data_IF_332421443282
#
_entry.id   IF_332421443282
#
_cell.length_a   1.000
_cell.length_b   1.000
_cell.length_c   1.000
_cell.angle_alpha   90.00
_cell.angle_beta   90.00
_cell.angle_gamma   90.00
#
_symmetry.space_group_name_H-M   'P 1'
#
loop_
_entity.id
_entity.type
_entity.pdbx_description
1 polymer ?
#
# COMPACT_ATOMS: atom_id res chain seq x y z
N UNK A 1 0.36 -6.23 2.40
CA UNK A 1 -0.67 -4.85 3.04
C UNK A 1 -0.84 -4.48 1.63
N UNK A 2 -1.59 -4.12 0.50
CA UNK A 2 -1.01 -3.33 -0.58
C UNK A 2 -2.16 -3.34 -1.45
N UNK A 3 -2.19 -2.92 -2.97
CA UNK A 3 -3.58 -3.00 -3.74
C UNK A 3 -3.36 -4.80 -3.82
N UNK A 4 -2.94 -5.44 -3.88
CA UNK A 4 -2.88 -6.87 -4.16
C UNK A 4 -3.51 -7.80 -2.88
N UNK A 5 -2.85 -6.99 -1.90
CA UNK A 5 -3.36 -7.34 -0.58
C UNK A 5 -4.51 -6.83 -0.13
N UNK A 6 -5.36 -5.54 -0.59
CA UNK A 6 -6.55 -5.80 -0.82
C UNK A 6 -7.89 -6.35 -1.47
N UNK A 7 -6.66 -7.22 -2.74
CA UNK A 7 -8.00 -8.08 -2.98
C UNK A 7 -8.04 -7.57 -4.92
N UNK A 8 -7.21 -6.45 -5.14
CA UNK A 8 -7.46 -6.07 -6.73
C UNK A 8 -6.74 -7.27 -7.37
N UNK A 9 -8.13 -7.19 -8.40
CA UNK A 9 -7.51 -8.53 -9.48
C UNK A 9 -8.52 -9.27 -9.12
N UNK A 10 -8.96 -9.71 -7.92
CA UNK A 10 -9.91 -10.49 -7.45
C UNK A 10 -11.17 -10.05 -8.00
N UNK A 11 -12.01 -11.10 -8.87
CA UNK A 11 -13.49 -11.28 -9.31
C UNK A 11 -14.68 -10.69 -7.95
N UNK A 12 -14.18 -11.09 -7.14
CA UNK A 12 -14.85 -10.56 -6.07
C UNK A 12 -14.19 -10.33 -4.76
N UNK A 13 -14.01 -9.04 -4.53
CA UNK A 13 -13.26 -8.39 -3.01
C UNK A 13 -13.58 -8.82 -1.92
N UNK A 14 -13.18 -9.04 -0.65
CA UNK A 14 -13.88 -9.87 0.16
C UNK A 14 -13.81 -11.19 0.12
N UNK A 15 -14.21 -11.72 -0.73
CA UNK A 15 -14.00 -13.63 -1.25
C UNK A 15 -13.83 -14.54 -1.77
N UNK A 16 -13.00 -13.80 -3.04
CA UNK A 16 -12.02 -14.68 -3.65
C UNK A 16 -11.18 -13.99 -3.60
N UNK A 17 -10.65 -13.13 -3.27
CA UNK A 17 -9.21 -12.58 -2.59
C UNK A 17 -8.38 -13.39 -1.72
N UNK A 18 -7.50 -13.73 -2.23
CA UNK A 18 -6.16 -14.58 -1.07
C UNK A 18 -6.42 -14.22 0.38
N UNK A 19 -6.67 -13.18 0.90
CA UNK A 19 -6.84 -12.96 2.12
C UNK A 19 -8.21 -13.13 2.85
N UNK A 20 -9.49 -13.08 2.17
CA UNK A 20 -10.37 -13.63 2.30
C UNK A 20 -10.68 -15.22 2.51
N UNK A 21 -9.93 -15.40 1.05
CA UNK A 21 -9.35 -17.29 1.03
C UNK A 21 -9.25 -17.64 2.47
N UNK A 22 -8.07 -17.14 2.85
CA UNK A 22 -7.17 -17.50 3.91
C UNK A 22 -7.71 -17.14 5.16
N UNK A 23 -8.34 -16.14 5.04
CA UNK A 23 -9.80 -15.95 6.87
C UNK A 23 -10.25 -17.31 6.77
N UNK A 24 -10.92 -17.02 5.74
CA UNK A 24 -12.71 -17.97 6.03
C UNK A 24 -11.79 -19.77 6.44
N UNK A 25 -10.39 -20.12 5.35
CA UNK A 25 -9.86 -21.51 5.70
C UNK A 25 -9.45 -21.61 7.21
N UNK A 26 -8.76 -20.28 7.75
CA UNK A 26 -8.40 -20.49 9.24
C UNK A 26 -9.41 -20.41 10.34
N UNK A 27 -10.69 -19.53 10.40
CA UNK A 27 -11.90 -19.96 10.47
C UNK A 27 -12.85 -21.14 10.64
N UNK A 28 -12.45 -21.74 9.48
CA UNK A 28 -13.11 -23.24 8.96
C UNK A 28 -11.99 -24.41 9.64
N UNK A 29 -10.44 -23.98 9.79
CA UNK A 29 -9.72 -25.40 9.96
C UNK A 29 -9.49 -24.97 11.76
N UNK A 30 -9.57 -24.11 12.15
CA UNK A 30 -9.46 -23.80 13.95
C UNK A 30 -11.03 -22.92 14.52
N UNK A 31 -12.03 -24.51 14.53
CA UNK A 31 -13.06 -23.83 15.41
C UNK A 31 -13.48 -23.53 16.64
N UNK A 32 -12.30 -24.01 17.63
CA UNK A 32 -12.49 -24.10 18.71
C UNK A 32 -11.59 -22.88 19.25
N UNK A 33 -10.90 -21.67 17.75
CA UNK A 33 -10.19 -20.49 18.19
C UNK A 33 -11.12 -19.61 17.69
N UNK A 34 -11.10 -18.48 18.39
CA UNK A 34 -11.92 -17.03 17.97
C UNK A 34 -11.09 -16.35 17.07
N UNK A 35 -11.24 -16.45 15.94
CA UNK A 35 -10.35 -15.86 14.45
C UNK A 35 -11.20 -14.59 14.36
N UNK A 36 -10.27 -13.19 14.30
CA UNK A 36 -10.86 -12.35 13.24
C UNK A 36 -10.01 -11.94 12.82
N UNK A 37 -10.24 -11.78 11.14
CA UNK A 37 -9.55 -11.11 10.12
C UNK A 37 -9.60 -9.44 9.83
N UNK A 38 -8.76 -8.72 9.77
CA UNK A 38 -9.11 -7.43 9.11
C UNK A 38 -7.89 -7.21 8.64
N UNK A 39 -7.94 -6.57 7.07
CA UNK A 39 -7.51 -6.45 6.27
C UNK A 39 -7.31 -4.58 6.09
N UNK A 40 -5.76 -5.18 6.59
CA UNK A 40 -4.96 -3.31 6.95
C UNK A 40 -4.60 -2.69 5.64
N UNK A 41 -4.84 -3.37 4.11
CA UNK A 41 -3.89 -3.12 3.45
C UNK A 41 -4.57 -1.36 2.29
N UNK A 42 -3.76 -0.68 2.25
CA UNK A 42 -3.95 0.64 1.46
C UNK A 42 -3.31 0.25 -0.24
N UNK A 43 -4.43 0.70 -1.17
CA UNK A 43 -3.82 0.22 -2.59
C UNK A 43 -2.47 1.24 -2.84
N UNK A 44 -1.67 0.37 -3.77
CA UNK A 44 -0.64 1.52 -4.38
C UNK A 44 0.13 2.02 -3.14
N UNK A 45 0.78 1.19 -2.55
CA UNK A 45 1.82 1.98 -1.32
C UNK A 45 3.01 1.52 -0.98
N UNK A 46 3.69 1.92 -1.25
CA UNK A 46 4.72 1.62 -0.85
C UNK A 46 5.47 0.92 0.89
N UNK A 47 6.23 -0.12 1.53
CA UNK A 47 6.57 0.13 2.29
C UNK A 47 7.28 1.05 2.80
N UNK A 48 7.66 2.04 2.23
CA UNK A 48 8.03 3.87 2.96
C UNK A 48 6.97 4.48 3.19
N UNK A 49 5.41 4.47 2.59
CA UNK A 49 4.44 4.66 3.15
C UNK A 49 4.05 4.17 4.46
N UNK A 50 4.01 2.55 4.45
CA UNK A 50 3.23 2.16 5.51
C UNK A 50 4.23 2.15 7.33
N UNK A 51 5.53 2.13 7.00
CA UNK A 51 6.41 2.28 7.85
C UNK A 51 5.60 3.55 8.85
N UNK A 52 5.27 4.35 8.11
CA UNK A 52 4.96 5.70 8.35
C UNK A 52 3.26 5.44 9.05
N UNK A 53 2.66 4.84 8.69
CA UNK A 53 1.09 5.15 8.65
C UNK A 53 0.82 3.32 9.37
N UNK A 54 1.61 2.89 9.67
CA UNK A 54 1.31 1.21 10.66
C UNK A 54 0.07 1.20 11.15
N UNK A 55 -0.18 2.17 11.94
CA UNK A 55 -0.77 2.27 13.49
C UNK A 55 -2.43 2.08 12.37
N UNK A 56 -2.79 3.14 11.33
CA UNK A 56 -3.61 2.89 10.74
C UNK A 56 -3.89 1.55 10.16
N UNK A 57 -3.02 1.08 9.85
CA UNK A 57 -3.81 -0.61 9.56
C UNK A 57 -3.23 -1.83 9.74
N UNK A 58 -2.64 -1.59 10.67
CA UNK A 58 -2.77 -2.61 11.63
C UNK A 58 -2.81 -2.36 13.50
N UNK A 59 -3.61 -3.50 13.80
CA UNK A 59 -3.96 -3.38 15.63
C UNK A 59 -2.86 -3.57 16.56
N UNK A 60 -2.74 -3.15 17.19
CA UNK A 60 -1.23 -3.22 18.40
C UNK A 60 -1.41 -4.52 19.15
N UNK A 61 -2.72 -5.28 18.86
CA UNK A 61 -2.99 -6.72 19.82
C UNK A 61 -3.16 -7.36 18.80
N UNK A 62 -2.56 -7.44 17.46
CA UNK A 62 -2.90 -8.24 16.25
C UNK A 62 -2.06 -9.39 16.94
N UNK A 63 -2.19 -10.83 16.46
CA UNK A 63 -1.60 -12.09 17.19
C UNK A 63 -0.86 -12.77 15.54
N UNK A 64 -1.52 -12.31 14.13
CA UNK A 64 -0.90 -12.60 13.07
C UNK A 64 -0.81 -11.61 11.89
N UNK A 65 0.37 -11.27 11.23
CA UNK A 65 0.53 -9.82 9.56
C UNK A 65 1.04 -10.74 8.90
N UNK A 66 0.36 -10.28 7.78
CA UNK A 66 1.03 -10.77 6.37
C UNK A 66 1.33 -9.90 6.11
N UNK A 67 2.78 -9.70 5.59
CA UNK A 67 3.41 -8.40 4.78
C UNK A 67 3.68 -8.56 3.00
N UNK A 68 3.11 -7.91 2.58
CA UNK A 68 3.90 -8.07 0.64
C UNK A 68 3.65 -6.78 0.38
N UNK A 69 4.94 -5.93 0.00
CA UNK A 69 4.95 -4.90 -1.23
C UNK A 69 6.09 -5.07 -2.20
N UNK A 70 6.73 -6.31 -2.44
CA UNK A 70 7.61 -6.60 -3.44
C UNK A 70 7.32 -6.01 -4.64
N UNK A 71 6.24 -5.67 -5.23
CA UNK A 71 6.02 -5.17 -6.05
C UNK A 71 5.72 -3.46 -6.37
N UNK A 72 4.89 -2.97 -4.92
CA UNK A 72 4.90 -1.61 -4.59
C UNK A 72 6.40 -0.87 -4.34
N UNK A 73 7.56 -1.61 -3.64
CA UNK A 73 8.58 -1.13 -3.46
C UNK A 73 9.53 -0.90 -4.79
N UNK A 74 8.87 -1.48 -5.62
CA UNK A 74 9.50 -1.52 -6.97
C UNK A 74 11.18 -2.39 -6.99
N UNK A 75 11.66 -1.93 -8.21
CA UNK A 75 12.95 -2.41 -8.35
C UNK A 75 14.40 -1.97 -8.10
N UNK A 76 15.65 -1.84 -7.30
CA UNK A 76 16.82 -1.21 -7.62
C UNK A 76 18.15 -2.23 -7.80
N UNK A 77 18.76 -1.96 -8.51
CA UNK A 77 19.80 -2.93 -8.67
C UNK A 77 21.33 -2.67 -8.52
N UNK A 78 20.52 -2.56 -6.83
CA UNK A 78 21.74 -2.55 -5.62
C UNK A 78 21.73 -3.71 -4.79
N UNK A 79 22.72 -4.28 -4.09
CA UNK A 79 21.95 -4.96 -2.96
C UNK A 79 22.23 -4.39 -1.66
N UNK A 80 23.36 -3.56 -1.48
CA UNK A 80 23.98 -2.97 -0.14
C UNK A 80 23.39 -1.36 -0.15
N UNK A 81 23.32 -1.04 -1.18
CA UNK A 81 22.35 0.37 -0.83
C UNK A 81 21.19 0.28 -1.42
N UNK A 82 20.02 -0.84 -0.79
CA UNK A 82 18.98 -0.79 -1.73
C UNK A 82 17.92 -0.15 -1.08
N UNK A 83 17.42 1.25 -1.40
CA UNK A 83 16.64 2.21 -1.17
C UNK A 83 15.36 1.73 -1.47
N UNK A 84 15.07 0.49 -1.81
CA UNK A 84 13.64 -0.09 -2.29
C UNK A 84 13.45 -1.65 -1.02
N UNK A 85 14.47 -2.19 -0.30
CA UNK A 85 14.20 -2.81 0.81
C UNK A 85 14.52 -2.14 2.22
N UNK A 86 15.00 -0.96 1.99
CA UNK A 86 15.65 -0.56 3.64
C UNK A 86 14.29 -0.06 4.15
N UNK A 87 13.36 0.46 3.82
CA UNK A 87 11.92 1.13 4.08
C UNK A 87 10.84 -0.40 4.44
N UNK A 88 11.11 -1.48 3.77
CA UNK A 88 10.56 -2.90 4.30
C UNK A 88 11.44 -3.19 5.08
N UNK A 89 12.74 -3.49 5.71
CA UNK A 89 13.02 -3.24 7.09
C UNK A 89 13.03 -2.82 8.19
N UNK A 90 12.27 -1.75 8.19
CA UNK A 90 12.20 -0.83 8.79
C UNK A 90 10.45 -1.01 9.44
N UNK A 91 9.82 -1.58 8.35
CA UNK A 91 8.28 -1.83 8.57
C UNK A 91 8.35 -3.20 9.35
N UNK A 92 9.58 -4.36 8.86
CA UNK A 92 9.26 -6.05 9.73
C UNK A 92 10.16 -5.81 11.26
N UNK A 93 10.82 -4.49 11.63
CA UNK A 93 11.12 -4.40 12.81
C UNK A 93 10.22 -3.27 13.57
N UNK A 94 9.38 -2.81 12.90
CA UNK A 94 8.07 -1.92 13.77
C UNK A 94 7.17 -3.04 13.87
N UNK A 95 6.95 -3.94 13.13
CA UNK A 95 5.55 -5.32 13.11
C UNK A 95 5.86 -6.38 14.11
N UNK A 96 7.25 -6.19 14.67
CA UNK A 96 8.34 -7.56 15.42
C UNK A 96 8.01 -6.50 16.70
N UNK A 97 8.02 -5.25 16.79
CA UNK A 97 8.49 -4.59 18.14
C UNK A 97 6.60 -4.44 18.38
N UNK A 98 5.75 -4.38 18.09
CA UNK A 98 4.44 -4.28 18.38
C UNK A 98 4.23 -5.25 19.37
N UNK A 99 2.88 -4.55 20.42
CA UNK A 99 3.31 -5.14 21.86
C UNK A 99 2.70 -6.25 21.69
N UNK A 100 2.10 -6.72 20.96
CA UNK A 100 1.16 -8.37 21.03
C UNK A 100 2.24 -9.26 20.28
N UNK A 101 3.41 -8.90 20.28
CA UNK A 101 4.48 -9.60 19.33
C UNK A 101 4.03 -10.45 18.31
N UNK A 102 3.16 -10.14 17.47
CA UNK A 102 3.05 -10.67 16.19
C UNK A 102 3.60 -11.39 15.54
N UNK A 103 3.33 -12.86 15.13
CA UNK A 103 3.99 -13.48 14.11
C UNK A 103 3.52 -13.07 12.99
N UNK A 104 4.83 -12.68 11.89
CA UNK A 104 4.96 -11.63 10.87
C UNK A 104 5.07 -12.97 9.72
N UNK A 105 4.73 -12.94 8.74
CA UNK A 105 5.07 -13.70 7.32
C UNK A 105 4.74 -12.94 6.74
N UNK A 106 6.19 -13.06 5.77
CA UNK A 106 6.57 -11.85 4.22
C UNK A 106 5.62 -13.26 3.58
N UNK A 107 5.07 -12.18 2.14
CA UNK A 107 3.70 -12.88 1.27
C UNK A 107 4.66 -11.78 -0.19
N UNK A 108 5.56 -12.27 -1.14
CA UNK A 108 6.15 -11.65 -2.18
C UNK A 108 5.07 -12.47 -3.28
N UNK A 109 5.36 -10.89 -4.05
CA UNK A 109 4.78 -11.49 -5.39
C UNK A 109 5.59 -10.99 -6.44
N UNK A 110 5.45 -11.66 -8.01
CA UNK A 110 6.30 -11.36 -8.99
C UNK A 110 5.77 -9.56 -9.22
N UNK A 111 7.58 -9.23 -10.03
CA UNK A 111 7.65 -7.72 -10.41
C UNK A 111 6.81 -8.47 -11.68
N UNK A 112 5.65 -7.49 -12.22
CA UNK A 112 5.27 -7.73 -13.52
C UNK A 112 6.23 -7.63 -14.59
N UNK A 113 5.78 -9.08 -15.70
CA UNK A 113 6.56 -9.64 -16.17
C UNK A 113 7.49 -11.17 -16.23
N UNK A 114 7.89 -10.75 -14.96
CA UNK A 114 8.62 -12.33 -14.58
C UNK A 114 7.80 -13.66 -14.72
N UNK A 115 6.76 -14.07 -14.55
CA UNK A 115 6.33 -14.97 -15.23
C UNK A 115 5.17 -15.43 -15.94
N UNK A 116 5.68 -13.88 -17.18
CA UNK A 116 4.98 -14.18 -18.53
C UNK A 116 5.79 -15.00 -19.47
N UNK A 117 5.18 -15.38 -20.18
CA UNK A 117 6.00 -16.89 -21.32
C UNK A 117 7.47 -15.89 -22.42
N UNK A 118 8.42 -16.12 -22.33
CA UNK A 118 9.81 -15.58 -23.20
C UNK A 118 9.54 -15.16 -24.31
N UNK A 119 8.77 -15.42 -25.13
CA UNK A 119 8.48 -14.39 -26.19
C UNK A 119 6.90 -13.24 -25.97
N UNK A 120 6.72 -12.96 -24.99
CA UNK A 120 6.24 -12.15 -24.43
C UNK A 120 7.06 -10.96 -24.46
N UNK A 121 6.46 -9.59 -25.17
CA UNK A 121 7.65 -8.74 -25.28
C UNK A 121 7.97 -7.73 -23.68
N UNK A 122 6.82 -8.06 -22.96
CA UNK A 122 7.28 -7.47 -21.55
C UNK A 122 7.99 -8.32 -20.65
N UNK A 123 8.74 -9.56 -20.72
CA UNK A 123 9.02 -10.77 -20.22
C UNK A 123 10.12 -10.07 -19.63
N UNK A 124 10.18 -10.97 -17.87
CA UNK A 124 11.28 -10.24 -17.44
C UNK A 124 11.85 -11.51 -17.06
N UNK A 125 13.14 -11.83 -16.83
CA UNK A 125 14.17 -12.73 -15.99
C UNK A 125 13.61 -12.59 -14.91
N UNK A 126 13.85 -14.41 -14.18
CA UNK A 126 13.70 -14.22 -12.72
C UNK A 126 14.63 -13.78 -11.79
N UNK A 127 16.04 -12.87 -12.43
CA UNK A 127 16.82 -12.73 -11.45
C UNK A 127 16.02 -10.49 -11.50
N UNK A 128 15.18 -10.30 -12.07
CA UNK A 128 14.72 -8.86 -12.00
C UNK A 128 13.79 -9.08 -10.87
N UNK A 129 14.29 -8.71 -10.00
CA UNK A 129 13.23 -8.63 -8.78
C UNK A 129 14.10 -8.39 -7.13
N UNK A 130 13.30 -7.13 -6.27
CA UNK A 130 13.62 -6.99 -5.23
C UNK A 130 13.31 -8.40 -4.05
N UNK A 131 12.65 -9.34 -4.32
CA UNK A 131 12.81 -10.33 -3.40
C UNK A 131 13.49 -10.99 -2.89
N UNK A 132 15.29 -11.32 -3.49
CA UNK A 132 16.06 -11.83 -3.36
C UNK A 132 17.04 -11.01 -2.01
N UNK A 133 16.79 -9.61 -2.35
CA UNK A 133 17.07 -9.04 -1.26
C UNK A 133 15.86 -8.58 0.46
N UNK A 134 15.13 -8.70 -0.07
CA UNK A 134 14.02 -8.98 0.88
C UNK A 134 14.03 -10.54 1.34
N UNK A 135 14.43 -11.18 1.15
CA UNK A 135 14.62 -12.82 1.65
C UNK A 135 15.74 -12.74 2.57
N UNK A 136 16.70 -11.69 2.33
CA UNK A 136 17.67 -11.50 3.06
C UNK A 136 17.35 -10.99 4.51
N UNK A 137 16.34 -10.08 4.36
CA UNK A 137 15.65 -9.70 5.88
C UNK A 137 14.56 -10.42 6.48
N UNK A 138 13.87 -11.28 6.06
CA UNK A 138 13.57 -13.10 6.64
C UNK A 138 14.65 -13.95 7.03
N UNK A 139 15.70 -13.92 6.61
CA UNK A 139 16.87 -14.72 7.06
C UNK A 139 17.28 -13.60 8.15
N UNK A 140 17.42 -12.93 8.04
CA UNK A 140 17.78 -11.97 9.51
C UNK A 140 17.21 -11.65 10.36
N UNK A 141 15.94 -11.62 10.39
CA UNK A 141 14.98 -11.47 11.31
C UNK A 141 14.00 -12.80 11.75
N UNK A 142 14.72 -13.71 11.01
CA UNK A 142 13.78 -14.96 11.30
C UNK A 142 12.14 -14.90 10.83
N UNK A 143 11.97 -14.54 10.32
CA UNK A 143 10.48 -14.62 9.82
C UNK A 143 10.38 -15.42 8.47
N UNK A 144 8.67 -16.24 8.57
CA UNK A 144 8.94 -16.89 7.37
C UNK A 144 8.36 -16.34 6.11
N UNK A 145 8.89 -16.82 4.92
CA UNK A 145 8.88 -15.97 3.68
C UNK A 145 8.27 -16.79 2.55
N UNK A 146 7.67 -16.34 1.70
CA UNK A 146 6.72 -17.42 1.20
C UNK A 146 6.23 -16.18 -0.50
N UNK A 147 6.88 -16.80 -1.86
CA UNK A 147 7.19 -16.57 -2.62
C UNK A 147 6.11 -16.77 -4.04
N UNK A 148 5.34 -15.73 -4.64
CA UNK A 148 4.27 -16.53 -5.89
C UNK A 148 5.33 -16.24 -7.21
N UNK A 149 6.55 -15.53 -7.13
CA UNK A 149 7.49 -15.62 -8.04
C UNK A 149 7.91 -17.04 -8.17
N UNK A 150 8.16 -17.36 -7.03
CA UNK A 150 8.41 -19.30 -7.13
C UNK A 150 7.37 -20.43 -7.38
N UNK A 151 6.65 -20.22 -6.75
CA UNK A 151 5.46 -20.91 -7.07
C UNK A 151 5.35 -21.28 -8.43
N UNK A 152 5.44 -19.86 -9.35
CA UNK A 152 4.83 -19.72 -10.62
C UNK A 152 5.63 -19.92 -11.63
N UNK A 153 6.91 -19.36 -11.58
CA UNK A 153 7.75 -18.98 -12.63
C UNK A 153 8.23 -20.36 -13.59
N UNK A 154 8.62 -21.32 -12.87
CA UNK A 154 8.39 -23.02 -13.66
C UNK A 154 7.59 -23.25 -14.33
N UNK A 155 6.04 -23.39 -13.88
CA UNK A 155 5.16 -23.54 -14.58
C UNK A 155 4.89 -22.91 -15.16
N UNK A 156 4.94 -21.97 -15.35
CA UNK A 156 4.02 -20.47 -16.27
C UNK A 156 4.91 -20.14 -17.24
N UNK A 157 6.37 -19.77 -16.99
CA UNK A 157 7.88 -19.58 -17.93
C UNK A 157 8.37 -20.09 -18.69
N UNK A 158 8.49 -21.32 -17.56
CA UNK A 158 9.14 -22.83 -18.54
C UNK A 158 9.08 -23.66 -19.27
N UNK A 159 8.27 -24.26 -18.22
CA UNK A 159 7.56 -25.56 -18.72
C UNK A 159 6.42 -25.65 -19.25
N UNK A 160 5.68 -23.96 -18.98
CA UNK A 160 4.14 -23.25 -20.03
C UNK A 160 3.12 -24.49 -19.66
N UNK A 161 2.86 -24.72 -18.54
CA UNK A 161 1.87 -25.79 -18.10
C UNK A 161 0.60 -24.73 -18.09
N UNK A 162 -0.72 -25.80 -19.25
CA UNK A 162 -1.42 -25.20 -19.30
C UNK A 162 -2.58 -24.85 -17.91
N UNK A 163 -2.99 -24.03 -17.65
CA UNK A 163 -3.93 -23.75 -16.33
C UNK A 163 -2.63 -22.77 -15.43
N UNK A 164 -1.40 -22.60 -16.03
CA UNK A 164 -0.40 -21.98 -15.09
C UNK A 164 0.06 -20.30 -16.14
N UNK A 165 -0.63 -20.06 -17.28
CA UNK A 165 0.06 -18.90 -17.28
C UNK A 165 -0.43 -17.39 -16.87
N UNK A 166 0.85 -16.64 -17.14
CA UNK A 166 0.70 -15.28 -16.64
C UNK A 166 -1.01 -14.77 -16.88
N UNK A 167 -1.61 -14.77 -17.95
CA UNK A 167 -2.73 -14.61 -18.15
C UNK A 167 -3.86 -15.22 -17.78
N UNK A 168 -3.84 -16.07 -17.10
CA UNK A 168 -4.44 -17.21 -16.22
C UNK A 168 -4.11 -17.13 -14.56
N UNK A 169 -3.37 -16.39 -14.70
CA UNK A 169 -3.19 -15.97 -13.01
C UNK A 169 -3.13 -14.58 -12.57
N UNK A 170 -2.93 -13.91 -13.67
CA UNK A 170 -3.31 -12.50 -13.20
C UNK A 170 -4.11 -11.73 -14.37
N UNK A 171 -4.84 -11.06 -14.06
CA UNK A 171 -6.28 -10.25 -14.67
C UNK A 171 -4.67 -8.98 -15.58
N UNK A 172 -3.94 -8.22 -14.87
CA UNK A 172 -3.30 -6.95 -15.12
C UNK A 172 -1.86 -7.34 -14.65
N UNK A 173 -1.42 -6.67 -13.68
CA UNK A 173 -0.36 -7.39 -12.73
C UNK A 173 -0.84 -7.58 -11.31
N UNK A 174 -1.98 -7.45 -10.92
CA UNK A 174 -2.45 -7.94 -9.84
C UNK A 174 -3.07 -9.30 -9.99
N UNK A 175 -3.46 -10.22 -9.16
CA UNK A 175 -3.21 -12.18 -8.90
C UNK A 175 -5.18 -11.47 -9.73
N UNK A 176 -5.39 -12.69 -10.58
CA UNK A 176 -6.72 -13.08 -10.63
C UNK A 176 -7.46 -14.05 -9.29
N UNK A 177 -8.51 -14.85 -9.72
CA UNK A 177 -8.70 -15.64 -8.88
C UNK A 177 -8.13 -16.46 -8.46
N UNK A 178 -7.63 -17.13 -10.01
CA UNK A 178 -6.61 -18.20 -9.83
C UNK A 178 -5.02 -18.33 -9.18
N UNK A 179 -4.58 -16.77 -8.97
CA UNK A 179 -3.06 -16.22 -8.63
C UNK A 179 -3.93 -16.00 -7.28
N UNK A 180 -4.72 -15.62 -6.53
CA UNK A 180 -5.36 -15.43 -5.28
C UNK A 180 -5.20 -16.95 -4.40
N UNK A 181 -5.87 -17.84 -5.63
CA UNK A 181 -6.05 -18.94 -4.84
C UNK A 181 -4.32 -19.42 -4.37
N UNK A 182 -3.41 -19.71 -5.13
CA UNK A 182 -2.26 -19.99 -5.17
C UNK A 182 -1.16 -19.07 -4.00
N UNK A 183 -1.86 -18.03 -3.66
CA UNK A 183 -1.33 -17.04 -2.93
C UNK A 183 -1.87 -17.22 -1.73
N UNK A 184 -3.49 -17.84 -1.26
CA UNK A 184 -3.92 -18.71 -0.45
C UNK A 184 -3.64 -19.96 0.52
N UNK A 185 -3.37 -20.95 -0.82
CA UNK A 185 -2.62 -22.05 -0.84
C UNK A 185 -1.00 -22.16 -0.24
N UNK A 186 -0.11 -21.06 -0.48
CA UNK A 186 0.95 -20.89 -0.24
C UNK A 186 1.22 -20.82 1.92
N UNK A 187 0.19 -20.11 2.14
CA UNK A 187 0.27 -19.59 3.54
C UNK A 187 -0.88 -20.87 4.06
N UNK A 188 -1.42 -21.18 3.59
CA UNK A 188 -2.57 -22.50 4.12
C UNK A 188 -1.24 -23.47 4.15
N UNK A 189 -0.58 -23.89 3.49
CA UNK A 189 0.74 -24.71 3.57
C UNK A 189 1.28 -24.92 4.64
N UNK A 190 2.09 -23.71 4.60
CA UNK A 190 2.68 -23.18 5.63
C UNK A 190 2.35 -23.12 7.25
N UNK A 191 1.17 -23.33 7.47
CA UNK A 191 0.34 -23.14 8.66
C UNK A 191 0.23 -24.88 9.09
N UNK A 192 -0.41 -25.58 8.26
CA UNK A 192 -0.85 -26.89 7.88
C UNK A 192 0.90 -27.65 8.77
N UNK A 193 1.75 -27.32 7.52
CA UNK A 193 3.28 -28.10 8.30
C UNK A 193 3.50 -27.32 10.04
N UNK A 194 3.58 -26.52 9.82
CA UNK A 194 3.82 -25.78 11.19
C UNK A 194 3.26 -26.33 11.91
N UNK A 195 1.71 -26.70 12.06
CA UNK A 195 0.33 -27.31 12.78
C UNK A 195 1.41 -28.79 13.44
N UNK A 196 1.42 -29.88 12.00
CA UNK A 196 1.83 -30.84 12.07
C UNK A 196 3.26 -30.99 12.61
N UNK A 197 4.15 -29.89 12.40
CA UNK A 197 5.62 -29.71 13.37
C UNK A 197 5.48 -29.93 14.71
N UNK A 198 4.46 -28.63 14.93
CA UNK A 198 3.56 -28.79 16.69
C UNK A 198 3.46 -29.90 17.24
N UNK A 199 2.69 -30.87 16.36
CA UNK A 199 2.00 -32.07 16.85
C UNK A 199 3.10 -33.12 17.40
N UNK A 200 4.36 -33.20 16.48
CA UNK A 200 5.33 -34.26 15.71
C UNK A 200 6.49 -34.02 16.74
N UNK A 201 6.53 -32.95 15.97
CA UNK A 201 8.56 -33.26 15.85
C UNK A 201 9.15 -32.01 16.89
N UNK A 202 8.06 -31.03 16.90
CA UNK A 202 8.49 -29.47 17.24
C UNK A 202 7.60 -28.52 18.47
N UNK A 203 6.88 -29.81 19.60
CA UNK A 203 6.41 -28.93 20.19
C UNK A 203 6.42 -27.57 20.99
N UNK A 204 5.58 -26.75 21.26
CA UNK A 204 5.42 -25.73 21.68
C UNK A 204 6.12 -25.81 23.14
N UNK A 205 7.34 -25.23 23.34
CA UNK A 205 8.13 -25.03 24.39
C UNK A 205 8.29 -23.74 25.54
N UNK A 206 8.82 -23.49 26.02
CA UNK A 206 9.44 -21.99 26.93
C UNK A 206 10.19 -21.35 26.01
N UNK A 207 11.11 -22.16 25.26
CA UNK A 207 12.32 -21.28 24.50
C UNK A 207 11.28 -20.91 23.02
N UNK A 208 10.06 -21.27 23.03
CA UNK A 208 9.11 -21.08 21.45
C UNK A 208 8.75 -19.24 22.71
N UNK A 209 8.29 -19.63 23.84
CA UNK A 209 7.56 -18.39 23.89
C UNK A 209 8.27 -17.32 24.65
N UNK A 210 9.69 -17.24 24.65
CA UNK A 210 10.94 -16.75 25.40
C UNK A 210 11.18 -15.66 23.94
N UNK A 211 11.59 -16.17 22.60
CA UNK A 211 11.81 -16.08 21.48
C UNK A 211 11.32 -14.68 21.01
N UNK A 212 10.09 -14.07 20.86
CA UNK A 212 9.73 -13.02 21.00
C UNK A 212 10.04 -11.56 21.73
N UNK A 213 10.17 -12.33 23.13
CA UNK A 213 10.61 -11.40 23.79
C UNK A 213 12.01 -10.64 24.00
N UNK A 214 13.51 -11.55 23.16
CA UNK A 214 14.29 -11.17 22.67
C UNK A 214 14.54 -9.83 22.08
N UNK A 215 15.50 -8.93 22.40
CA UNK A 215 15.87 -7.74 21.67
C UNK A 215 15.74 -8.25 20.16
N UNK A 216 15.45 -7.04 19.42
CA UNK A 216 15.33 -7.31 18.06
C UNK A 216 17.04 -7.04 17.63
N UNK A 217 17.54 -7.58 16.66
CA UNK A 217 19.12 -7.44 16.49
C UNK A 217 19.24 -5.98 16.14
N UNK A 218 20.82 -5.69 15.85
CA UNK A 218 20.57 -3.95 15.37
C UNK A 218 20.17 -4.20 13.92
N UNK A 219 19.63 -2.70 13.27
CA UNK A 219 19.36 -3.19 11.62
C UNK A 219 20.37 -3.45 10.58
N UNK A 220 19.89 -4.79 9.56
CA UNK A 220 20.67 -5.58 8.71
C UNK A 220 21.24 -4.46 8.07
N UNK A 221 21.02 -3.14 7.55
CA UNK A 221 21.04 -2.06 6.82
C UNK A 221 21.83 -0.87 8.27
N UNK A 222 23.31 -0.90 7.83
CA UNK A 222 23.70 0.21 9.07
C UNK A 222 23.10 1.69 9.07
N UNK A 223 22.54 1.73 10.42
CA UNK A 223 21.64 2.44 10.71
C UNK A 223 20.09 3.12 10.08
N UNK A 224 20.05 2.17 9.44
CA UNK A 224 18.47 1.72 9.22
C UNK A 224 16.81 1.68 10.30
N UNK A 225 17.38 2.67 11.08
CA UNK A 225 16.47 2.68 12.33
C UNK A 225 15.02 2.81 11.79
N UNK A 226 14.14 2.31 12.62
CA UNK A 226 12.47 2.23 12.24
C UNK A 226 12.20 3.68 13.36
N UNK A 227 10.60 4.52 12.91
CA UNK A 227 10.13 5.04 13.77
C UNK A 227 9.50 4.73 15.00
N UNK A 228 10.08 5.45 16.21
CA UNK A 228 9.19 5.36 17.56
C UNK A 228 8.22 6.04 17.60
N UNK A 229 7.44 6.88 17.12
CA UNK A 229 6.52 7.66 16.93
C UNK A 229 5.82 7.27 15.51
N UNK A 230 4.16 7.65 16.18
CA UNK A 230 3.60 7.95 14.40
C UNK A 230 3.59 8.92 13.84
N UNK A 231 3.89 8.89 12.16
CA UNK A 231 4.04 9.86 11.29
C UNK A 231 3.25 10.11 10.79
N UNK A 232 2.41 9.43 10.78
CA UNK A 232 0.93 10.19 9.97
C UNK A 232 -0.47 9.67 10.61
N UNK A 233 -1.09 11.37 9.86
CA UNK A 233 -1.97 12.10 10.42
C UNK A 233 -3.48 11.77 9.10
N UNK A 234 -4.11 10.81 9.26
CA UNK A 234 -5.19 10.19 8.22
C UNK A 234 -6.63 9.99 8.89
N UNK A 235 -7.77 10.12 8.24
CA UNK A 235 -8.75 10.09 8.53
C UNK A 235 -9.56 10.71 10.05
N UNK A 236 -9.94 10.15 10.84
CA UNK A 236 -10.41 10.55 12.00
C UNK A 236 -9.67 11.33 13.01
N UNK A 237 -8.62 10.98 12.58
CA UNK A 237 -7.57 11.82 13.59
C UNK A 237 -6.79 13.02 12.87
N UNK A 238 -7.40 13.35 11.90
CA UNK A 238 -6.61 15.00 10.98
C UNK A 238 -7.32 16.18 10.92
N UNK A 239 -8.76 16.33 11.76
CA UNK A 239 -9.70 17.46 11.99
C UNK A 239 -8.79 17.91 13.28
N UNK A 240 -8.39 17.05 14.40
CA UNK A 240 -7.37 17.38 15.66
C UNK A 240 -6.26 18.43 15.25
N UNK A 241 -5.86 18.54 14.17
CA UNK A 241 -4.60 19.03 13.80
C UNK A 241 -4.81 20.30 12.88
N UNK A 242 -6.27 20.32 12.50
CA UNK A 242 -6.45 21.67 11.61
C UNK A 242 -6.62 23.12 12.74
N UNK A 243 -6.48 23.91 12.35
CA UNK A 243 -6.40 25.85 13.27
C UNK A 243 -7.45 26.48 12.35
N UNK A 244 -7.19 26.09 10.95
CA UNK A 244 -8.11 26.98 10.18
C UNK A 244 -8.69 25.78 9.03
N UNK A 245 -9.94 26.23 8.79
CA UNK A 245 -10.78 25.41 7.67
C UNK A 245 -11.90 26.10 6.83
N UNK A 246 -11.56 27.39 6.01
CA UNK A 246 -11.96 28.36 5.37
C UNK A 246 -12.32 28.03 3.89
N UNK A 247 -13.73 27.42 3.59
CA UNK A 247 -13.96 26.95 2.71
C UNK A 247 -13.96 25.49 2.33
N UNK A 248 -13.34 24.93 3.51
CA UNK A 248 -12.75 23.34 3.21
C UNK A 248 -14.10 22.92 4.17
N UNK A 249 -14.25 21.63 4.14
CA UNK A 249 -15.55 20.70 4.77
C UNK A 249 -14.62 19.54 5.42
N UNK A 250 -15.04 18.66 6.16
CA UNK A 250 -14.74 17.60 6.34
C UNK A 250 -15.67 16.23 6.16
N UNK A 251 -15.55 15.94 5.15
CA UNK A 251 -16.35 14.41 4.75
C UNK A 251 -15.75 13.40 3.96
N UNK A 252 -16.61 12.48 4.51
CA UNK A 252 -16.28 11.16 3.80
C UNK A 252 -16.78 11.31 2.34
N UNK A 253 -16.36 10.94 1.36
CA UNK A 253 -16.22 11.06 -0.30
C UNK A 253 -16.93 9.81 -0.41
N UNK A 254 -16.80 8.95 0.05
CA UNK A 254 -16.94 7.28 -0.39
C UNK A 254 -19.04 7.30 -0.17
N UNK A 255 -19.53 8.23 0.45
CA UNK A 255 -20.71 8.20 1.04
C UNK A 255 -20.86 7.15 2.31
N UNK A 256 -22.36 7.22 2.84
CA UNK A 256 -22.29 6.63 4.06
C UNK A 256 -22.37 4.86 3.94
N UNK A 257 -21.16 4.51 4.42
CA UNK A 257 -20.76 3.21 3.88
C UNK A 257 -21.53 1.92 4.91
N UNK A 258 -22.83 1.74 5.03
CA UNK A 258 -22.99 0.58 5.46
C UNK A 258 -23.20 -0.68 4.94
N UNK A 259 -22.11 -0.73 3.98
CA UNK A 259 -21.97 -1.78 3.09
C UNK A 259 -20.07 -2.38 3.83
N UNK A 260 -20.40 -2.42 4.61
CA UNK A 260 -19.46 -3.92 5.19
C UNK A 260 -19.78 -5.08 4.90
N UNK A 261 -18.89 -6.01 3.85
CA UNK A 261 -19.05 -7.45 3.75
C UNK A 261 -18.38 -8.03 4.86
N UNK A 262 -19.39 -7.95 5.83
CA UNK A 262 -19.18 -8.73 7.64
C UNK A 262 -19.62 -10.28 6.96
N UNK A 263 -18.44 -10.92 6.48
CA UNK A 263 -19.09 -12.65 6.05
C UNK A 263 -18.52 -13.18 7.86
N UNK A 264 -19.77 -12.69 7.94
CA UNK A 264 -20.03 -13.87 9.59
C UNK A 264 -20.61 -15.62 9.10
N UNK A 265 -19.46 -15.85 9.14
CA UNK A 265 -19.53 -17.81 8.89
C UNK A 265 -20.59 -18.23 10.21
N UNK A 266 -22.00 -18.37 9.95
CA UNK A 266 -23.12 -18.89 10.59
C UNK A 266 -22.64 -20.06 10.85
N UNK A 267 -21.70 -20.69 11.15
CA UNK A 267 -21.16 -21.77 11.97
C UNK A 267 -22.44 -22.47 12.85
N UNK A 268 -23.56 -22.92 12.25
CA UNK A 268 -24.64 -23.72 13.32
C UNK A 268 -23.93 -24.44 14.53
N UNK A 269 -23.34 -24.37 15.37
CA UNK A 269 -22.81 -25.10 16.64
C UNK A 269 -23.27 -24.68 17.69
N UNK A 270 -24.70 -25.23 18.38
CA UNK A 270 -25.23 -24.78 19.40
C UNK A 270 -24.43 -25.05 20.39
N UNK A 271 -23.84 -24.39 20.98
CA UNK A 271 -23.30 -23.49 22.68
C UNK A 271 -22.81 -22.38 22.63
N UNK A 272 -23.75 -22.04 23.73
CA UNK A 272 -23.66 -21.00 23.94
C UNK A 272 -22.66 -20.12 25.06
N UNK A 273 -22.12 -19.27 24.13
CA UNK A 273 -20.79 -18.56 24.26
C UNK A 273 -20.95 -17.18 23.75
N UNK A 274 -21.29 -15.88 25.04
CA UNK A 274 -21.71 -14.88 24.75
C UNK A 274 -20.35 -13.54 24.38
N UNK A 275 -19.52 -14.05 22.88
CA UNK A 275 -18.94 -13.41 22.51
C UNK A 275 -19.38 -13.37 20.74
N UNK A 276 -19.30 -11.68 20.61
CA UNK A 276 -19.26 -11.61 19.14
C UNK A 276 -18.95 -12.46 18.43
N UNK A 277 -19.16 -13.24 17.28
CA UNK A 277 -19.26 -14.50 16.43
C UNK A 277 -17.71 -14.15 15.36
N UNK A 278 -16.74 -15.30 14.71
CA UNK A 278 -15.88 -14.87 13.84
C UNK A 278 -16.04 -14.27 13.00
N UNK A 279 -15.36 -13.36 12.79
CA UNK A 279 -16.11 -12.30 11.54
C UNK A 279 -14.97 -12.23 10.57
N UNK A 280 -15.07 -11.70 9.19
CA UNK A 280 -13.93 -11.57 8.34
C UNK A 280 -14.11 -9.67 8.40
N UNK A 281 -13.42 -9.01 8.33
CA UNK A 281 -14.15 -7.44 8.48
C UNK A 281 -13.11 -6.95 7.20
N UNK A 282 -13.60 -6.79 5.98
CA UNK A 282 -13.42 -5.68 4.59
C UNK A 282 -14.47 -5.39 4.19
N UNK A 283 -13.94 -3.74 4.46
CA UNK A 283 -14.95 -3.01 3.87
C UNK A 283 -15.09 -2.94 2.23
N UNK A 284 -15.99 -3.22 1.31
CA UNK A 284 -16.42 -3.16 0.31
C UNK A 284 -16.06 -1.82 -0.76
N UNK A 285 -16.14 -1.06 0.44
CA UNK A 285 -15.51 0.63 0.02
C UNK A 285 -14.59 0.69 1.20
N UNK A 286 -13.49 1.36 1.73
CA UNK A 286 -12.95 2.23 2.45
C UNK A 286 -13.80 3.81 2.13
N UNK A 287 -13.51 4.02 3.60
CA UNK A 287 -13.93 5.84 3.89
C UNK A 287 -13.16 6.80 3.40
N UNK A 288 -13.36 7.74 2.39
CA UNK A 288 -12.35 8.31 1.50
C UNK A 288 -12.52 9.54 2.78
N UNK A 289 -12.19 10.05 3.96
CA UNK A 289 -11.80 11.38 4.57
C UNK A 289 -11.53 12.41 3.38
N UNK A 290 -11.54 13.20 4.41
CA UNK A 290 -10.57 14.02 4.16
C UNK A 290 -11.59 15.60 4.17
N UNK A 291 -10.57 16.99 3.87
CA UNK A 291 -11.24 18.21 4.38
C UNK A 291 -11.21 18.63 2.69
N UNK A 292 -12.67 19.05 1.93
CA UNK A 292 -12.86 19.30 0.43
C UNK A 292 -13.48 20.57 0.45
N UNK A 293 -12.45 21.53 -0.35
CA UNK A 293 -12.81 22.79 -0.88
C UNK A 293 -13.48 22.44 -2.11
N UNK A 294 -14.62 23.01 -2.47
CA UNK A 294 -15.44 23.11 -3.57
C UNK A 294 -15.62 24.86 -4.22
N UNK A 295 -14.51 25.32 -4.83
CA UNK A 295 -14.55 26.78 -4.83
C UNK A 295 -15.11 27.15 -6.39
N UNK A 296 -16.69 27.18 -6.29
CA UNK A 296 -16.93 27.53 -7.53
C UNK A 296 -17.42 28.60 -8.12
N UNK A 297 -17.68 29.82 -7.08
CA UNK A 297 -17.85 30.99 -7.26
C UNK A 297 -16.34 32.43 -6.78
N UNK A 298 -15.03 32.31 -7.23
CA UNK A 298 -13.92 33.12 -6.69
C UNK A 298 -14.18 34.69 -6.82
N UNK A 299 -14.93 35.02 -7.57
CA UNK A 299 -15.83 36.40 -7.44
C UNK A 299 -16.19 36.90 -6.15
N UNK A 300 -16.91 35.67 -5.93
CA UNK A 300 -17.64 36.24 -4.48
C UNK A 300 -17.61 35.36 -3.30
N UNK A 301 -17.27 34.38 -3.05
CA UNK A 301 -16.51 33.34 -2.14
C UNK A 301 -14.81 33.89 -1.73
N UNK A 302 -15.26 33.76 -0.77
CA UNK A 302 -13.68 33.87 0.33
C UNK A 302 -12.43 32.73 -0.32
N UNK A 303 -11.26 33.29 -0.93
CA UNK A 303 -10.26 32.03 -0.88
C UNK A 303 -10.53 30.91 -0.19
N UNK A 304 -10.33 29.39 -0.38
CA UNK A 304 -10.26 28.56 0.38
C UNK A 304 -8.70 28.60 1.52
N UNK A 305 -8.96 28.04 1.92
CA UNK A 305 -7.60 27.68 3.22
C UNK A 305 -7.72 26.91 4.12
N UNK A 306 -7.13 26.09 4.42
CA UNK A 306 -6.63 24.86 5.64
C UNK A 306 -5.74 25.28 6.06
N UNK A 307 -5.37 25.16 7.79
CA UNK A 307 -3.88 25.26 8.39
C UNK A 307 -4.27 24.07 9.18
N UNK A 308 -2.88 23.54 9.14
CA UNK A 308 -2.30 22.50 9.93
C UNK A 308 -1.34 22.83 10.73
N UNK A 309 -1.58 22.21 12.15
CA UNK A 309 -0.50 22.54 12.80
C UNK A 309 0.16 21.02 13.74
N UNK A 310 1.08 20.93 13.35
CA UNK A 310 2.19 19.89 13.38
C UNK A 310 3.11 20.16 14.25
N UNK A 311 3.95 18.63 15.05
CA UNK A 311 5.08 18.81 15.57
C UNK A 311 5.94 18.12 14.18
N UNK A 312 7.11 19.50 14.20
CA UNK A 312 8.00 18.77 12.94
C UNK A 312 9.48 18.34 13.27
N UNK A 313 9.56 18.29 14.93
CA UNK A 313 10.98 17.68 15.63
C UNK A 313 11.22 16.48 15.29
N UNK A 314 12.74 16.45 15.09
CA UNK A 314 13.22 14.96 15.15
C UNK A 314 14.17 14.23 15.92
N UNK A 315 14.22 13.27 16.53
CA UNK A 315 15.25 13.02 17.21
C UNK A 315 16.79 13.56 16.91
N UNK A 316 17.73 14.00 17.21
CA UNK A 316 18.90 14.61 17.20
C UNK A 316 19.98 13.65 16.73
N UNK A 317 19.36 12.30 17.21
CA UNK A 317 20.71 11.11 16.44
C UNK A 317 20.28 10.99 14.77
N UNK A 318 18.61 11.27 14.55
CA UNK A 318 18.31 11.02 13.39
C UNK A 318 18.03 11.76 12.36
N UNK A 319 18.24 13.38 12.25
CA UNK A 319 17.79 14.26 11.78
C UNK A 319 18.80 15.97 12.86
N UNK A 320 19.77 16.22 12.18
CA UNK A 320 20.32 17.20 13.13
C UNK A 320 19.52 18.60 13.17
N UNK A 321 19.18 19.14 14.38
CA UNK A 321 18.19 20.25 14.54
C UNK A 321 18.03 21.46 13.47
N UNK A 322 18.84 21.47 13.12
CA UNK A 322 18.95 22.62 12.01
C UNK A 322 18.95 22.22 10.22
N UNK A 323 18.46 20.85 10.21
CA UNK A 323 18.38 20.57 8.98
C UNK A 323 16.90 20.41 9.05
N UNK A 324 16.37 20.50 7.43
CA UNK A 324 14.57 20.41 7.20
C UNK A 324 14.44 19.13 7.12
N UNK A 325 13.40 18.66 7.67
CA UNK A 325 12.16 17.59 7.53
C UNK A 325 11.30 17.15 6.38
N UNK A 326 11.18 16.63 5.75
CA UNK A 326 9.93 16.42 4.46
C UNK A 326 8.77 16.57 5.31
N UNK A 327 8.03 17.27 4.84
CA UNK A 327 6.43 16.71 5.16
C UNK A 327 5.58 17.03 3.64
N UNK A 328 5.03 15.96 3.85
CA UNK A 328 4.09 15.18 2.80
C UNK A 328 2.26 15.60 3.12
N UNK A 329 1.77 16.41 2.50
CA UNK A 329 0.35 16.83 2.37
C UNK A 329 -0.25 15.92 1.62
N UNK A 330 -1.14 14.86 2.15
CA UNK A 330 -2.11 14.07 1.66
C UNK A 330 -3.00 14.59 0.76
N UNK A 331 -3.06 14.27 -0.68
CA UNK A 331 -4.09 15.82 -1.64
C UNK A 331 -4.83 14.57 -2.37
N UNK A 332 -5.90 14.85 -2.69
CA UNK A 332 -6.83 14.21 -4.16
C UNK A 332 -6.50 14.52 -5.72
N UNK A 333 -5.77 13.77 -6.36
CA UNK A 333 -5.92 14.23 -7.77
C UNK A 333 -6.97 13.26 -8.90
N UNK A 334 -7.22 13.57 -9.61
CA UNK A 334 -8.40 13.47 -10.48
C UNK A 334 -8.57 14.10 -11.75
N UNK A 335 -9.39 13.73 -12.92
CA UNK A 335 -9.43 13.58 -14.00
C UNK A 335 -10.03 14.99 -14.31
N UNK A 336 -10.91 15.08 -13.50
CA UNK A 336 -12.06 16.09 -13.40
C UNK A 336 -12.69 16.89 -12.23
N UNK A 337 -13.08 18.12 -12.36
CA UNK A 337 -13.18 18.81 -11.11
C UNK A 337 -11.70 19.63 -10.29
N UNK A 338 -10.69 19.11 -10.65
CA UNK A 338 -9.68 19.71 -9.84
C UNK A 338 -9.00 20.68 -10.27
N UNK A 339 -8.60 21.50 -8.79
CA UNK A 339 -7.95 22.76 -9.20
C UNK A 339 -6.32 22.29 -8.58
N UNK A 340 -5.83 23.82 -8.15
CA UNK A 340 -4.42 24.17 -8.08
C UNK A 340 -4.65 24.68 -6.33
N UNK A 341 -3.52 24.04 -5.57
CA UNK A 341 -3.51 24.94 -4.48
C UNK A 341 -1.47 25.22 -4.21
N UNK A 342 -1.45 26.46 -3.76
CA UNK A 342 -0.32 27.12 -2.83
C UNK A 342 -0.09 25.83 -0.98
N UNK A 343 0.80 25.01 -1.25
CA UNK A 343 1.11 24.79 0.33
C UNK A 343 2.81 25.55 0.19
N UNK A 344 2.39 26.32 1.78
CA UNK A 344 3.23 26.85 2.31
C UNK A 344 2.99 26.90 3.85
N UNK A 345 4.37 27.54 4.74
CA UNK A 345 4.80 27.38 6.02
C UNK A 345 3.63 28.76 6.70
N UNK A 346 3.41 28.75 7.57
CA UNK A 346 2.92 30.13 7.88
C UNK A 346 3.64 30.67 9.31
N UNK A 347 3.74 29.25 10.71
CA UNK A 347 4.13 30.07 11.53
C UNK A 347 5.09 28.71 11.90
N UNK A 348 5.79 29.16 13.24
CA UNK A 348 6.42 28.28 13.68
C UNK A 348 7.86 27.18 13.22
N UNK A 349 7.07 27.90 11.80
CA UNK A 349 8.54 26.87 10.63
C UNK A 349 8.81 27.57 9.30
N UNK A 350 9.42 27.22 9.01
CA UNK A 350 10.08 28.05 7.31
C UNK A 350 10.62 26.86 6.60
N UNK A 351 9.17 27.18 5.18
CA UNK A 351 9.69 26.35 3.99
C UNK A 351 9.83 26.86 2.79
N UNK A 352 10.27 26.65 1.56
CA UNK A 352 9.68 27.35 0.31
C UNK A 352 8.44 26.97 0.14
N UNK A 353 7.35 27.21 -0.81
CA UNK A 353 6.12 27.49 -0.73
C UNK A 353 6.36 26.78 -2.11
N UNK A 354 5.58 25.48 -2.33
CA UNK A 354 5.23 24.66 -3.73
C UNK A 354 3.54 24.80 -4.54
N UNK A 355 3.79 24.47 -5.63
CA UNK A 355 2.36 25.11 -6.02
C UNK A 355 1.63 23.86 -7.04
N UNK A 356 0.75 23.29 -6.34
CA UNK A 356 0.00 21.87 -6.79
C UNK A 356 -0.88 21.73 -7.45
N UNK A 357 -1.05 21.27 -9.01
CA UNK A 357 -1.71 20.70 -9.52
C UNK A 357 -2.52 19.26 -9.39
N UNK A 358 -3.66 19.60 -8.81
CA UNK A 358 -4.55 18.23 -8.41
C UNK A 358 -5.12 17.63 -9.83
N UNK A 359 -5.24 18.52 -10.71
CA UNK A 359 -6.03 17.45 -12.31
C UNK A 359 -5.13 16.92 -12.81
N UNK A 360 -4.96 15.88 -13.29
CA UNK A 360 -4.50 14.83 -14.18
C UNK A 360 -5.03 14.33 -15.70
N UNK A 361 -4.58 13.72 -16.29
CA UNK A 361 -4.94 13.44 -17.89
C UNK A 361 -5.70 12.18 -17.71
N UNK A 362 -5.38 11.15 -16.88
CA UNK A 362 -5.79 9.62 -16.76
C UNK A 362 -7.00 9.99 -16.13
N UNK A 363 -8.13 8.93 -16.96
CA UNK A 363 -9.20 8.70 -16.11
C UNK A 363 -9.18 8.03 -14.67
N UNK A 364 -8.23 8.63 -13.44
CA UNK A 364 -8.09 7.29 -12.33
C UNK A 364 -8.04 8.75 -11.09
N UNK A 365 -8.75 8.69 -10.18
CA UNK A 365 -8.70 9.52 -8.99
C UNK A 365 -8.01 8.54 -7.50
N UNK A 366 -6.99 9.43 -7.05
CA UNK A 366 -5.77 9.01 -6.29
C UNK A 366 -5.55 9.84 -5.66
N UNK A 367 -5.05 9.27 -4.39
CA UNK A 367 -4.21 10.01 -3.48
C UNK A 367 -2.80 10.29 -3.52
N UNK A 368 -1.97 11.47 -3.68
CA UNK A 368 -0.63 11.76 -4.28
C UNK A 368 -0.34 12.56 -2.77
N UNK A 369 0.95 12.30 -2.64
CA UNK A 369 2.08 13.03 -1.82
C UNK A 369 3.14 14.23 -2.13
N UNK A 370 2.17 15.68 -1.96
CA UNK A 370 2.47 16.92 -1.73
C UNK A 370 4.25 17.12 -0.78
N UNK A 371 4.98 17.54 -1.72
CA UNK A 371 5.99 17.02 -0.58
C UNK A 371 6.36 18.65 -0.26
N UNK A 372 7.04 19.25 0.73
CA UNK A 372 7.79 20.17 1.27
C UNK A 372 8.78 19.79 2.17
N UNK A 373 9.68 20.71 2.31
CA UNK A 373 10.55 20.37 3.34
C UNK A 373 10.81 21.79 4.39
N UNK A 374 10.23 21.22 5.23
CA UNK A 374 10.23 22.52 6.05
C UNK A 374 11.34 22.29 7.25
N UNK A 375 11.53 23.41 7.94
CA UNK A 375 12.53 23.35 9.49
C UNK A 375 11.18 22.78 10.45
N UNK A 376 12.53 22.39 11.64
CA UNK A 376 12.22 21.36 12.88
C UNK A 376 11.40 22.67 13.57
N UNK A 377 10.17 22.07 14.22
CA UNK A 377 9.45 22.72 15.42
C UNK A 377 8.52 22.27 15.96
N UNK A 378 8.09 22.88 17.40
CA UNK A 378 7.24 21.79 18.04
C UNK A 378 5.85 22.03 17.53
N UNK A 379 5.57 23.36 17.16
CA UNK A 379 4.47 23.84 16.62
C UNK A 379 4.95 24.39 15.68
N UNK A 380 4.69 23.89 14.21
CA UNK A 380 4.55 24.05 13.13
C UNK A 380 3.49 24.36 12.24
N UNK A 381 2.84 25.67 11.70
CA UNK A 381 1.68 25.44 10.68
C UNK A 381 2.13 25.92 9.30
N UNK A 382 1.15 24.89 8.77
CA UNK A 382 1.55 24.95 6.99
C UNK A 382 -0.26 25.30 6.17
N UNK A 383 -0.13 25.90 5.74
CA UNK A 383 -1.52 26.44 5.09
C UNK A 383 -1.49 25.84 3.67
N UNK A 384 -3.03 25.27 3.07
CA UNK A 384 -2.97 24.86 2.06
C UNK A 384 -4.39 25.94 1.31
N UNK A 385 -3.63 26.37 -0.04
CA UNK A 385 -4.26 27.49 -0.44
C UNK A 385 -5.11 27.59 -1.67
N UNK A 386 -6.42 27.22 -1.72
CA UNK A 386 -6.70 27.04 -3.06
C UNK A 386 -6.44 28.21 -4.10
N UNK A 387 -6.24 27.76 -5.57
CA UNK A 387 -6.06 29.24 -6.24
C UNK A 387 -6.92 29.84 -7.40
N UNK A 388 -7.00 30.20 -7.96
CA UNK A 388 -7.89 30.85 -8.97
C UNK A 388 -8.00 30.39 -10.16
N UNK A 389 -6.69 30.64 -10.70
CA UNK A 389 -6.13 29.56 -11.41
C UNK A 389 -6.22 28.30 -11.48
N UNK A 390 -6.50 27.17 -12.73
CA UNK A 390 -6.74 26.14 -12.98
C UNK A 390 -6.32 25.59 -14.51
N UNK A 391 -6.00 24.45 -14.33
CA UNK A 391 -6.01 23.38 -15.48
C UNK A 391 -7.10 22.98 -15.89
N UNK A 392 -7.96 22.96 -15.01
CA UNK A 392 -9.66 22.24 -15.45
C UNK A 392 -10.42 22.75 -15.72
N UNK A 393 -10.75 24.00 -15.54
CA UNK A 393 -11.54 24.70 -15.09
C UNK A 393 -12.71 25.03 -13.97
N UNK A 394 -12.12 23.99 -13.18
CA UNK A 394 -12.42 23.75 -11.83
C UNK A 394 -11.85 23.93 -10.89
N UNK A 395 -12.38 24.18 -9.61
CA UNK A 395 -11.49 24.10 -8.52
C UNK A 395 -11.46 23.58 -7.13
N UNK A 396 -11.91 22.08 -7.72
CA UNK A 396 -12.09 21.51 -6.17
C UNK A 396 -10.40 21.09 -6.02
N UNK A 397 -10.43 20.68 -4.43
CA UNK A 397 -9.07 20.54 -4.07
C UNK A 397 -9.53 19.78 -2.50
N UNK A 398 -8.61 18.67 -2.55
CA UNK A 398 -9.03 17.35 -1.73
C UNK A 398 -7.87 17.45 -0.70
N UNK A 399 -7.37 18.01 1.00
CA UNK A 399 -6.49 16.85 1.94
C UNK A 399 -6.78 15.62 2.70
N UNK A 400 -6.35 14.41 2.76
CA UNK A 400 -6.71 13.74 3.22
C UNK A 400 -5.79 13.13 4.96
N UNK A 401 -4.80 13.99 4.81
CA UNK A 401 -3.79 14.32 5.91
C UNK A 401 -2.14 14.60 5.59
N UNK A 402 -1.45 14.19 6.67
CA UNK A 402 -0.75 15.20 6.42
C UNK A 402 0.75 13.47 7.20
N UNK A 403 2.00 13.83 6.30
CA UNK A 403 2.95 13.02 6.90
C UNK A 403 4.26 13.54 6.95
N UNK A 404 4.60 13.52 8.05
CA UNK A 404 6.03 13.89 8.74
C UNK A 404 7.08 12.96 8.13
N UNK A 405 8.23 13.01 7.49
CA UNK A 405 9.28 12.61 7.22
C UNK A 405 10.61 12.17 8.88
N UNK A 406 10.76 10.67 8.91
CA UNK A 406 11.49 10.48 9.95
C UNK A 406 12.79 11.02 9.97
N UNK A 407 13.70 10.80 8.44
CA UNK A 407 14.95 11.24 8.22
C UNK A 407 14.75 12.45 7.48
N UNK A 408 15.61 13.13 7.74
CA UNK A 408 16.23 14.42 6.87
C UNK A 408 16.64 13.94 5.19
N UNK A 409 16.42 15.23 4.49
CA UNK A 409 16.95 14.40 3.21
C UNK A 409 15.96 13.79 2.13
N UNK A 410 16.51 13.96 1.30
CA UNK A 410 15.63 12.88 -0.07
C UNK A 410 14.76 11.48 0.57
N UNK A 411 14.00 11.55 0.61
CA UNK A 411 13.53 10.44 0.66
C UNK A 411 12.74 9.45 -0.83
N UNK A 412 13.81 8.92 -1.13
CA UNK A 412 13.67 8.42 -2.59
C UNK A 412 12.69 7.88 -2.82
N UNK A 413 12.45 6.88 -1.69
CA UNK A 413 10.88 6.04 -2.20
C UNK A 413 9.36 6.72 -2.27
N UNK A 414 9.50 7.62 -1.12
CA UNK A 414 8.44 8.45 -1.20
C UNK A 414 8.12 9.38 -2.53
N UNK A 415 9.12 10.23 -3.34
CA UNK A 415 9.29 10.84 -4.55
C UNK A 415 8.59 9.94 -5.32
N UNK A 416 8.76 8.46 -5.69
CA UNK A 416 7.81 7.76 -6.47
C UNK A 416 6.17 8.09 -6.23
N UNK A 417 5.53 8.59 -5.22
CA UNK A 417 4.23 8.87 -4.91
C UNK A 417 4.41 10.16 -4.77
N UNK A 418 4.86 11.20 -4.83
CA UNK A 418 4.92 12.56 -4.80
C UNK A 418 5.02 13.10 -6.42
N UNK A 419 4.98 14.22 -6.63
CA UNK A 419 4.04 15.03 -7.89
C UNK A 419 5.62 15.26 -9.21
N UNK A 420 6.47 14.67 -8.89
CA UNK A 420 7.71 15.21 -9.83
C UNK A 420 8.29 13.38 -10.38
N UNK A 421 7.41 12.50 -10.79
CA UNK A 421 8.22 11.03 -11.19
C UNK A 421 6.99 10.72 -11.86
N UNK A 422 6.64 10.46 -13.04
CA UNK A 422 5.86 9.47 -13.54
C UNK A 422 6.54 7.76 -13.56
N UNK A 423 7.41 7.15 -13.16
CA UNK A 423 7.87 5.97 -13.02
C UNK A 423 6.52 5.25 -12.62
N UNK A 424 5.93 4.38 -13.48
CA UNK A 424 5.17 2.97 -13.26
C UNK A 424 4.59 2.97 -12.79
N UNK A 425 3.01 2.24 -12.93
CA UNK A 425 1.92 2.17 -12.92
C UNK A 425 1.72 1.78 -11.55
N UNK A 426 2.59 1.83 -10.19
CA UNK A 426 2.26 0.96 -9.23
C UNK A 426 2.55 1.91 -7.76
N UNK A 427 3.08 2.92 -7.99
CA UNK A 427 3.00 3.97 -6.79
C UNK A 427 1.87 4.55 -6.79
N UNK A 428 0.61 4.66 -7.56
CA UNK A 428 -0.73 5.44 -7.83
C UNK A 428 -1.87 4.75 -6.78
N UNK A 429 -1.70 5.46 -5.19
CA UNK A 429 -2.88 5.18 -4.97
C UNK A 429 -4.22 5.25 -5.41
N UNK A 430 -4.74 3.97 -5.70
CA UNK A 430 -6.44 3.71 -6.05
C UNK A 430 -6.93 3.78 -4.72
N UNK A 431 -8.19 5.04 -5.51
CA UNK A 431 -9.72 5.07 -4.10
C UNK A 431 -10.51 4.10 -4.28
N UNK A 432 -10.35 2.97 -5.53
CA UNK A 432 -11.33 2.10 -5.72
C UNK A 432 -12.49 2.57 -6.37
N UNK A 433 -12.51 3.20 -7.06
CA UNK A 433 -13.51 3.82 -8.23
C UNK A 433 -14.08 3.20 -9.37
N UNK A 434 -12.64 2.45 -10.15
CA UNK A 434 -12.57 2.14 -11.45
C UNK A 434 -13.88 1.67 -11.73
N UNK A 435 -14.88 1.70 -12.91
CA UNK A 435 -15.81 0.75 -12.72
C UNK A 435 -14.93 -0.94 -13.72
N UNK A 436 -15.58 -1.54 -13.79
CA UNK A 436 -14.42 -3.28 -13.90
C UNK A 436 -14.75 -3.09 -15.59
N UNK A 437 -14.66 -2.23 -16.35
CA UNK A 437 -14.46 -2.34 -18.20
C UNK A 437 -13.95 -1.68 -18.63
N UNK A 438 -12.75 -1.34 -18.19
CA UNK A 438 -12.04 -0.19 -19.50
C UNK A 438 -10.43 -0.49 -19.36
N UNK A 439 -9.81 -1.63 -18.82
CA UNK A 439 -8.73 -2.42 -19.12
C UNK A 439 -8.92 -3.26 -20.34
N UNK A 440 -9.48 -3.27 -21.75
CA UNK A 440 -9.53 -4.04 -22.40
C UNK A 440 -10.04 -3.38 -23.66
N UNK A 441 -8.99 -2.19 -23.90
CA UNK A 441 -9.55 -0.83 -24.90
C UNK A 441 -8.22 0.16 -25.01
N UNK A 442 -7.00 -0.90 -25.30
CA UNK A 442 -5.68 0.27 -25.60
C UNK A 442 -5.01 -0.40 -26.72
N UNK A 443 -5.65 -0.19 -27.78
CA UNK A 443 -5.18 -1.23 -29.01
C UNK A 443 -5.75 -0.15 -30.49
N UNK A 444 -5.58 0.89 -30.12
CA UNK A 444 -6.37 1.85 -31.42
C UNK A 444 -5.06 2.19 -32.11
N UNK A 445 -4.75 2.57 -33.07
CA UNK A 445 -3.90 3.93 -33.34
C UNK A 445 -4.29 4.80 -33.94
N UNK A 446 -3.46 6.05 -33.91
CA UNK A 446 -4.01 7.19 -33.97
C UNK A 446 -5.15 7.86 -35.22
N UNK A 447 -5.35 6.83 -35.77
CA UNK A 447 -6.85 6.84 -36.82
C UNK A 447 -7.74 6.41 -36.40
N UNK A 448 -7.74 5.14 -35.60
CA UNK A 448 -9.43 4.74 -34.62
C UNK A 448 -9.66 3.44 -35.99
N UNK A 449 -8.99 2.87 -36.75
CA UNK A 449 -9.33 1.65 -37.02
C UNK A 449 -8.50 0.36 -36.65
N UNK A 450 -9.46 -0.81 -35.90
CA UNK A 450 -9.06 -2.34 -35.39
C UNK A 450 -8.16 -3.16 -36.19
N UNK A 451 -7.19 -3.12 -36.24
CA UNK A 451 -6.48 -4.30 -36.80
C UNK A 451 -7.36 -5.80 -36.83
N UNK A 452 -7.27 -6.29 -38.46
CA UNK A 452 -7.85 -7.28 -37.89
C UNK A 452 -6.29 -8.39 -37.88
N UNK A 453 -5.76 -9.31 -36.65
CA UNK A 453 -5.17 -10.37 -36.68
C UNK A 453 -4.94 -11.29 -37.84
N UNK A 454 -5.21 -11.52 -39.38
CA UNK A 454 -5.62 -12.21 -40.34
C UNK A 454 -4.69 -11.93 -41.43
N UNK A 455 -3.41 -11.15 -41.46
CA UNK A 455 -2.47 -11.46 -43.02
C UNK A 455 -1.19 -11.08 -42.62
N UNK A 456 -0.46 -11.69 -41.78
CA UNK A 456 0.88 -11.68 -42.18
C UNK A 456 1.86 -12.60 -42.80
N UNK A 457 1.70 -13.42 -43.90
CA UNK A 457 2.50 -14.50 -43.84
C UNK A 457 3.98 -13.90 -44.44
N UNK A 458 5.35 -15.02 -43.85
CA UNK A 458 6.10 -15.61 -44.55
C UNK A 458 6.77 -14.58 -45.30
N UNK A 459 8.10 -14.10 -44.98
CA UNK A 459 9.39 -14.32 -45.39
C UNK A 459 10.22 -13.63 -44.95
N UNK A 460 11.35 -14.70 -44.26
CA UNK A 460 12.67 -14.58 -43.68
C UNK A 460 13.60 -14.21 -45.27
N UNK A 461 14.80 -13.47 -45.41
CA UNK A 461 16.07 -14.08 -46.13
C UNK A 461 17.30 -14.22 -45.05
N UNK A 462 18.06 -14.61 -45.97
CA UNK A 462 19.25 -15.23 -44.68
C UNK A 462 20.51 -14.61 -44.02
N UNK A 463 20.76 -15.57 -43.29
CA UNK A 463 22.16 -15.72 -42.42
C UNK A 463 22.80 -13.90 -41.37
#
# INVERSE_FOLDING_TARGET
ICSISWGEGASNIGTTDWFSLLARWMIEAFPSSRITARNGAVPATPSSYMVMCLEQSVDPDVDLVLVEYSLNDGYADCIVDNDSTKPMERLLRRLLALPGKPAVIMMQVPMYGIAMEPDNPQHREFYFTNEDVDAALAHYYDVPYLSLRTALYRLAALDRVPGWSWREMFRDFHPGDAGSHVMADLVVHLLQVTAVELVMSYPWSADDAREPLRPLPPPMFPGNTSPDSPMCVVGEGFPPLVTESRGFTFLNEAGNTTNTATITTAITHSSSSSGAPPSVTQPRMKPKWGFVANWLHPETQPQPRLVVQLDTRRPAALVPPEAQVPLFVLHLRSYQHMGRAEISCVSGCSCTPILVDAHITEHVSQTYLARLNVTQAAVCEVAVTVLRETSSGQRKFKVSGVVVSETGGDVTVLERMSDTQGYWEVGRFHTGDLPMNEYGRANVDANGTAMDPRTAAVSSPPL
#
